data_IF_347918493481
#
_entry.id   IF_347918493481
#
_cell.length_a   1.000
_cell.length_b   1.000
_cell.length_c   1.000
_cell.angle_alpha   90.00
_cell.angle_beta   90.00
_cell.angle_gamma   90.00
#
_symmetry.space_group_name_H-M   'P 1'
#
loop_
_entity.id
_entity.type
_entity.pdbx_description
1 polymer ?
#
# COMPACT_ATOMS: atom_id res chain seq x y z
N UNK A 1 32.26 9.06 31.16
CA UNK A 1 31.25 9.22 30.50
C UNK A 1 31.31 8.52 29.31
N UNK A 2 32.04 8.38 28.48
CA UNK A 2 32.13 7.27 27.50
C UNK A 2 31.98 5.64 28.09
N UNK A 3 32.39 5.30 28.61
CA UNK A 3 32.04 3.86 28.99
C UNK A 3 30.68 3.02 29.77
N UNK A 4 30.20 4.35 30.04
CA UNK A 4 28.75 3.99 30.96
C UNK A 4 27.43 3.84 29.38
N UNK A 5 27.76 4.49 28.57
CA UNK A 5 27.29 4.65 27.37
C UNK A 5 27.11 3.68 26.34
N UNK A 6 28.59 3.39 26.34
CA UNK A 6 29.18 1.91 24.99
C UNK A 6 28.43 0.85 26.16
N UNK A 7 28.79 0.58 27.21
CA UNK A 7 28.47 -0.55 28.06
C UNK A 7 27.04 -0.68 27.73
N UNK A 8 25.69 0.12 27.98
CA UNK A 8 24.54 0.68 27.73
C UNK A 8 24.27 -0.29 25.91
N UNK A 9 25.16 0.81 24.98
CA UNK A 9 24.69 -0.03 23.72
C UNK A 9 25.13 -1.16 23.20
N UNK A 10 25.92 -1.69 23.70
CA UNK A 10 26.56 -2.86 24.01
C UNK A 10 25.64 -3.93 23.94
N UNK A 11 24.81 -3.84 25.55
CA UNK A 11 23.92 -4.44 26.07
C UNK A 11 22.78 -4.75 25.48
N UNK A 12 22.44 -3.91 24.82
CA UNK A 12 20.79 -3.85 24.28
C UNK A 12 20.61 -4.71 23.11
N UNK A 13 19.35 -5.33 24.04
CA UNK A 13 18.73 -6.54 22.97
C UNK A 13 17.58 -5.77 22.87
N UNK A 14 17.33 -6.28 21.16
CA UNK A 14 15.55 -5.73 20.93
C UNK A 14 14.52 -6.24 21.96
N UNK A 15 13.72 -5.85 22.33
CA UNK A 15 13.00 -6.04 22.71
C UNK A 15 11.55 -6.83 22.10
N UNK A 16 11.70 -7.89 22.85
CA UNK A 16 10.45 -9.63 22.55
C UNK A 16 9.31 -8.86 23.25
N UNK A 17 8.25 -8.72 22.24
CA UNK A 17 6.63 -9.20 23.13
C UNK A 17 5.65 -10.35 21.81
N UNK A 18 5.02 -11.69 22.70
CA UNK A 18 4.98 -12.26 21.95
C UNK A 18 5.37 -12.75 21.02
N UNK A 19 6.63 -13.41 20.98
CA UNK A 19 7.31 -13.74 20.07
C UNK A 19 7.82 -12.76 19.15
N UNK A 20 7.71 -11.80 18.98
CA UNK A 20 7.81 -10.69 18.21
C UNK A 20 9.38 -9.34 18.38
N UNK A 21 9.38 -8.97 17.73
CA UNK A 21 10.56 -7.78 18.03
C UNK A 21 10.00 -6.22 17.97
N UNK A 22 9.86 -5.86 19.02
CA UNK A 22 9.09 -4.43 19.17
C UNK A 22 10.01 -3.44 18.57
N UNK A 23 9.34 -2.78 17.12
CA UNK A 23 10.02 -1.42 17.07
C UNK A 23 9.77 -0.24 18.21
N UNK A 24 10.67 0.82 18.48
CA UNK A 24 10.63 1.99 18.62
C UNK A 24 9.54 2.23 18.96
N UNK A 25 9.09 2.50 17.79
CA UNK A 25 7.32 3.51 17.62
C UNK A 25 6.49 2.82 18.25
N UNK A 26 6.41 0.89 18.22
CA UNK A 26 5.69 -0.07 18.76
C UNK A 26 5.71 0.35 20.37
N UNK A 27 7.31 0.38 20.61
CA UNK A 27 7.08 0.37 22.35
C UNK A 27 6.19 1.63 22.90
N UNK A 28 6.83 2.81 21.62
CA UNK A 28 6.07 4.15 22.28
C UNK A 28 4.54 4.52 22.49
N UNK A 29 4.06 3.64 21.76
CA UNK A 29 1.99 3.57 21.55
C UNK A 29 1.88 2.44 22.87
N UNK A 30 2.79 1.59 23.33
CA UNK A 30 2.95 0.92 24.06
C UNK A 30 2.40 1.87 25.18
N UNK A 31 3.48 2.61 25.84
CA UNK A 31 3.92 3.27 26.90
C UNK A 31 2.84 4.28 26.81
N UNK A 32 2.17 4.91 25.86
CA UNK A 32 1.26 6.15 25.72
C UNK A 32 -0.40 4.85 25.76
N UNK A 33 -0.39 4.04 25.86
CA UNK A 33 -1.95 2.91 26.05
C UNK A 33 -1.81 2.79 27.71
N UNK A 34 -0.45 2.85 28.14
CA UNK A 34 -0.55 1.99 29.38
C UNK A 34 -0.57 3.44 30.52
N UNK A 35 -0.02 4.44 29.49
CA UNK A 35 -0.12 5.94 30.61
C UNK A 35 -1.57 6.26 30.73
N UNK A 36 -2.72 6.12 29.75
CA UNK A 36 -3.68 6.85 29.31
C UNK A 36 -4.50 5.72 30.05
N UNK A 37 -4.54 4.27 30.48
CA UNK A 37 -5.04 3.39 31.55
C UNK A 37 -4.21 3.72 32.72
N UNK A 38 -4.10 3.99 33.34
CA UNK A 38 -3.46 4.10 34.47
C UNK A 38 -4.09 5.72 34.96
N UNK A 39 -3.50 6.59 33.91
CA UNK A 39 -4.48 7.97 34.30
C UNK A 39 -6.05 7.72 34.51
N UNK A 40 -6.42 7.16 33.64
CA UNK A 40 -7.96 6.63 33.81
C UNK A 40 -8.67 5.72 35.16
N UNK A 41 -7.60 6.04 35.86
CA UNK A 41 -7.74 4.55 37.30
C UNK A 41 -7.90 3.20 36.76
N UNK A 42 -7.64 3.00 35.37
CA UNK A 42 -7.56 1.64 35.16
C UNK A 42 -6.60 0.70 35.30
N UNK A 43 -6.62 -0.85 35.29
CA UNK A 43 -5.68 -1.58 35.05
C UNK A 43 -5.36 -1.63 33.44
N UNK A 44 -3.77 -1.36 33.23
CA UNK A 44 -3.34 -1.92 32.34
C UNK A 44 -3.56 -3.55 31.82
N UNK A 45 -4.03 -3.74 30.57
CA UNK A 45 -4.31 -4.75 29.85
C UNK A 45 -3.49 -4.68 28.61
N UNK A 46 -2.02 -5.81 29.24
CA UNK A 46 -1.62 -6.03 28.11
C UNK A 46 -1.42 -6.43 26.85
N UNK A 47 -2.70 -7.22 26.81
CA UNK A 47 -3.37 -8.18 25.77
C UNK A 47 -4.31 -7.50 24.76
N UNK A 48 -4.54 -6.12 25.98
CA UNK A 48 -5.57 -5.36 24.73
C UNK A 48 -4.84 -4.58 24.35
N UNK A 49 -3.54 -4.16 24.71
CA UNK A 49 -2.53 -3.27 24.37
C UNK A 49 -2.14 -3.54 23.33
N UNK A 50 -1.60 -5.15 23.11
CA UNK A 50 -0.92 -5.54 22.40
C UNK A 50 -1.90 -5.53 21.03
N UNK A 51 -3.23 -6.01 21.41
CA UNK A 51 -4.10 -6.13 20.04
C UNK A 51 -4.24 -4.91 19.66
N UNK A 52 -4.34 -3.48 20.07
CA UNK A 52 -4.44 -2.07 19.56
C UNK A 52 -3.29 -2.02 18.78
N UNK A 53 -2.13 -2.30 19.31
CA UNK A 53 -0.97 -1.92 18.80
C UNK A 53 -0.63 -2.85 17.38
N UNK A 54 -1.23 -4.50 17.26
CA UNK A 54 -1.45 -4.50 15.80
C UNK A 54 -2.29 -4.48 15.32
N UNK A 55 -3.49 -4.29 15.12
CA UNK A 55 -4.27 -3.26 14.50
C UNK A 55 -3.43 -1.79 13.81
N UNK A 56 -3.37 -1.29 14.44
CA UNK A 56 -2.27 0.03 14.27
C UNK A 56 -1.02 -0.32 13.16
N UNK A 57 -0.61 -1.00 13.34
CA UNK A 57 0.00 -1.39 12.77
C UNK A 57 0.09 -2.13 10.78
N UNK A 58 -1.17 -3.30 11.40
CA UNK A 58 -1.97 -3.37 10.31
C UNK A 58 -2.20 -2.71 9.22
N UNK A 59 -2.77 -1.33 10.02
CA UNK A 59 -3.67 -0.37 9.18
C UNK A 59 -2.59 0.90 8.38
N UNK A 60 -1.45 0.97 9.21
CA UNK A 60 -0.20 1.24 8.89
C UNK A 60 0.50 0.39 7.37
N UNK A 61 0.71 -0.90 7.71
CA UNK A 61 1.40 -1.85 6.19
C UNK A 61 -0.04 -1.77 5.28
N UNK A 62 -1.00 -1.48 5.55
CA UNK A 62 -2.66 -1.48 4.53
C UNK A 62 -2.10 -0.14 3.92
N UNK A 63 -1.86 1.09 4.39
CA UNK A 63 -1.68 2.03 3.62
C UNK A 63 -0.32 2.35 2.83
N UNK A 64 0.73 1.71 3.68
CA UNK A 64 2.17 1.41 2.86
C UNK A 64 2.00 1.02 1.40
N UNK A 65 1.46 -0.41 1.80
CA UNK A 65 1.18 -1.58 0.52
C UNK A 65 0.02 -1.12 -0.54
N UNK A 66 -1.17 0.31 -0.20
CA UNK A 66 -1.43 0.62 -1.16
C UNK A 66 -0.93 1.96 -1.86
N UNK A 67 -0.29 2.70 -1.14
CA UNK A 67 0.32 3.56 -1.77
C UNK A 67 1.88 2.96 -2.84
N UNK A 68 2.44 2.00 -2.10
CA UNK A 68 3.25 1.81 -2.80
C UNK A 68 2.78 0.98 -4.69
N UNK A 69 1.50 -0.17 -4.09
CA UNK A 69 0.57 -0.10 -5.36
C UNK A 69 0.25 1.01 -6.24
N UNK A 70 0.00 2.29 -6.12
CA UNK A 70 -0.38 3.31 -6.82
C UNK A 70 0.89 4.19 -7.41
N UNK A 71 1.86 3.89 -6.93
CA UNK A 71 3.21 4.33 -7.19
C UNK A 71 3.43 3.62 -8.81
N UNK A 72 3.57 2.58 -8.34
CA UNK A 72 4.22 1.32 -9.44
C UNK A 72 2.95 1.31 -10.34
N UNK A 73 1.77 1.19 -10.10
CA UNK A 73 1.01 1.44 -10.93
C UNK A 73 0.90 1.97 -12.15
N UNK A 74 1.11 3.97 -11.47
CA UNK A 74 1.19 4.63 -12.56
C UNK A 74 2.62 5.04 -13.25
N UNK A 75 4.18 4.98 -12.45
CA UNK A 75 5.59 4.18 -13.13
C UNK A 75 5.14 2.97 -14.29
N UNK A 76 4.36 2.39 -14.36
CA UNK A 76 3.79 1.69 -15.32
C UNK A 76 3.06 1.69 -16.33
N UNK A 77 2.19 2.76 -16.17
CA UNK A 77 1.24 2.76 -16.75
C UNK A 77 1.69 4.35 -17.87
N UNK A 78 2.23 5.45 -17.36
CA UNK A 78 2.86 6.34 -17.98
C UNK A 78 4.54 5.95 -18.53
N UNK A 79 5.11 4.97 -18.34
CA UNK A 79 6.33 4.68 -19.37
C UNK A 79 5.46 4.34 -20.60
N UNK A 80 4.37 3.44 -20.49
CA UNK A 80 3.46 3.14 -21.47
C UNK A 80 2.72 3.83 -22.39
N UNK A 81 2.23 4.91 -21.87
CA UNK A 81 1.30 5.81 -22.37
C UNK A 81 1.17 6.06 -23.56
N UNK A 82 2.08 5.97 -24.91
CA UNK A 82 2.11 5.66 -26.28
C UNK A 82 1.16 4.62 -26.83
N UNK A 83 1.43 4.17 -25.71
CA UNK A 83 0.26 2.63 -26.13
C UNK A 83 -0.76 1.91 -24.97
N UNK A 84 -1.45 2.74 -24.63
CA UNK A 84 -3.25 2.88 -24.37
C UNK A 84 -3.51 1.35 -24.91
N UNK A 85 -2.88 0.58 -26.25
CA UNK A 85 -3.80 -0.69 -26.90
C UNK A 85 -3.76 -1.60 -26.28
N UNK A 86 -2.61 -1.72 -24.98
CA UNK A 86 -2.65 -3.11 -24.43
C UNK A 86 -3.41 -3.47 -23.40
N UNK A 87 -4.63 -3.73 -23.39
CA UNK A 87 -5.35 -3.75 -22.10
C UNK A 87 -4.79 -5.04 -21.42
N UNK A 88 -4.02 -6.03 -21.98
CA UNK A 88 -3.89 -7.48 -21.20
C UNK A 88 -2.40 -7.11 -20.30
N UNK A 89 -1.87 -5.87 -21.02
CA UNK A 89 -0.73 -5.48 -20.46
C UNK A 89 -0.43 -4.91 -18.81
N UNK A 90 -1.98 -4.03 -19.04
CA UNK A 90 -2.53 -3.33 -18.00
C UNK A 90 -2.91 -4.78 -16.89
N UNK A 91 -3.94 -5.34 -17.14
CA UNK A 91 -4.34 -6.11 -16.16
C UNK A 91 -3.49 -7.62 -15.83
N UNK A 92 -2.24 -7.76 -16.51
CA UNK A 92 -0.89 -8.37 -16.20
C UNK A 92 -0.14 -7.99 -15.13
N UNK A 93 0.24 -6.82 -15.32
CA UNK A 93 0.42 -5.60 -14.50
C UNK A 93 -0.06 -5.21 -13.14
N UNK A 94 -1.35 -5.06 -13.44
CA UNK A 94 -2.36 -5.30 -11.97
C UNK A 94 -2.05 -6.32 -11.46
N UNK A 95 -2.40 -7.44 -11.64
CA UNK A 95 -2.12 -8.47 -11.16
C UNK A 95 -0.84 -9.05 -10.51
N UNK A 96 0.32 -8.49 -10.96
CA UNK A 96 1.94 -8.66 -10.28
C UNK A 96 1.96 -7.78 -9.21
N UNK A 97 1.26 -6.36 -9.59
CA UNK A 97 1.14 -5.05 -8.43
C UNK A 97 0.56 -5.49 -7.08
N UNK A 98 -0.32 -6.14 -7.68
CA UNK A 98 -1.77 -6.44 -6.36
C UNK A 98 -0.58 -8.30 -5.37
N UNK A 99 -0.84 -8.63 -6.02
CA UNK A 99 0.14 -9.92 -5.61
C UNK A 99 1.54 -9.36 -4.76
N UNK A 100 2.14 -8.17 -5.03
CA UNK A 100 3.60 -8.17 -4.58
C UNK A 100 3.34 -6.57 -3.58
N UNK A 101 1.62 -6.45 -3.20
CA UNK A 101 1.26 -5.64 -2.64
C UNK A 101 0.90 -5.97 -0.93
N UNK A 102 0.13 -7.38 -1.66
CA UNK A 102 0.09 -8.44 -0.18
C UNK A 102 0.69 -9.13 0.14
N UNK A 103 2.40 -9.36 -0.54
CA UNK A 103 3.68 -10.01 -0.01
C UNK A 103 4.30 -8.82 0.94
N UNK A 104 4.49 -7.46 0.43
CA UNK A 104 4.51 -6.43 1.19
C UNK A 104 3.89 -6.63 2.31
N UNK A 105 2.69 -6.26 2.31
CA UNK A 105 1.69 -6.44 3.72
C UNK A 105 2.34 -7.19 4.62
N UNK A 106 2.25 -8.57 4.44
CA UNK A 106 2.62 -9.76 4.97
C UNK A 106 3.68 -9.91 5.78
N UNK A 107 5.10 -8.75 5.21
CA UNK A 107 6.30 -8.78 5.58
C UNK A 107 5.92 -7.75 6.79
N UNK A 108 5.23 -6.60 7.08
CA UNK A 108 4.90 -5.88 7.88
C UNK A 108 3.97 -6.47 8.84
N UNK A 109 2.85 -6.87 8.90
CA UNK A 109 1.64 -7.35 9.15
C UNK A 109 1.99 -7.97 10.49
N UNK A 110 1.45 -8.07 11.63
CA UNK A 110 1.49 -8.01 13.18
C UNK A 110 0.71 -8.55 13.38
N UNK A 111 0.70 -9.89 14.31
CA UNK A 111 -0.77 -10.64 14.96
C UNK A 111 -1.68 -11.23 14.17
N UNK A 112 -3.16 -11.50 14.60
CA UNK A 112 -3.98 -12.33 13.87
C UNK A 112 -5.11 -11.53 12.87
N UNK A 113 -5.48 -12.32 12.10
CA UNK A 113 -7.03 -12.10 11.36
C UNK A 113 -6.04 -11.38 10.59
N UNK A 114 -4.64 -11.32 9.64
CA UNK A 114 -4.47 -10.59 8.59
C UNK A 114 -4.72 -10.62 7.28
N UNK A 115 -6.66 -11.64 7.18
CA UNK A 115 -6.97 -11.90 6.17
C UNK A 115 -7.97 -10.68 5.87
N UNK A 116 -8.64 -10.36 6.71
CA UNK A 116 -9.38 -9.24 7.10
C UNK A 116 -8.78 -7.57 5.99
N UNK A 117 -7.64 -7.62 6.34
CA UNK A 117 -6.79 -6.47 6.06
C UNK A 117 -6.38 -6.83 4.33
N UNK A 118 -6.19 -8.06 4.43
CA UNK A 118 -5.52 -8.89 2.83
C UNK A 118 -6.50 -8.31 1.85
N UNK A 119 -8.05 -8.53 2.02
CA UNK A 119 -9.22 -7.95 1.46
C UNK A 119 -9.26 -6.62 1.04
N UNK A 120 -8.87 -6.10 2.33
CA UNK A 120 -9.44 -4.65 2.71
C UNK A 120 -8.25 -3.95 0.81
N UNK A 121 -6.97 -4.36 1.23
CA UNK A 121 -5.93 -4.46 0.31
C UNK A 121 -6.19 -4.67 -1.54
N UNK A 122 -7.53 -5.85 -0.85
CA UNK A 122 -7.22 -6.52 -2.41
C UNK A 122 -8.87 -5.16 -3.07
N UNK A 123 -9.78 -4.53 -2.56
CA UNK A 123 -10.78 -4.18 -2.71
C UNK A 123 -10.56 -2.46 -3.25
N UNK A 124 -9.47 -2.18 -2.52
CA UNK A 124 -8.68 -0.85 -2.75
C UNK A 124 -8.00 -0.88 -3.44
N UNK A 125 -6.57 -1.89 -4.11
CA UNK A 125 -6.52 -1.74 -5.32
C UNK A 125 -7.15 -1.97 -6.09
N UNK A 126 -8.22 -3.11 -6.18
CA UNK A 126 -9.78 -3.12 -7.26
C UNK A 126 -10.40 -1.69 -7.96
N UNK A 127 -10.71 -1.14 -6.91
CA UNK A 127 -10.78 0.51 -6.82
C UNK A 127 -9.81 1.58 -7.70
N UNK A 128 -8.68 1.34 -7.59
CA UNK A 128 -7.36 2.06 -8.21
C UNK A 128 -7.68 1.81 -9.75
N UNK A 129 -7.56 0.27 -9.61
CA UNK A 129 -7.37 -0.38 -11.13
C UNK A 129 -7.98 0.00 -12.31
N UNK A 130 -9.83 0.11 -11.46
CA UNK A 130 -10.81 0.13 -12.27
C UNK A 130 -11.15 2.10 -12.37
N UNK A 131 -10.58 2.85 -11.55
CA UNK A 131 -9.66 4.25 -11.68
C UNK A 131 -9.46 4.38 -13.56
N UNK A 132 -8.15 3.61 -12.88
CA UNK A 132 -7.13 3.88 -14.04
C UNK A 132 -7.44 3.10 -15.62
N UNK A 133 -8.46 2.22 -15.48
CA UNK A 133 -8.74 1.37 -16.62
C UNK A 133 -10.15 2.11 -17.22
N UNK A 134 -10.96 3.15 -16.56
CA UNK A 134 -11.55 3.88 -17.31
C UNK A 134 -10.96 5.18 -17.98
N UNK A 135 -10.16 5.89 -16.99
CA UNK A 135 -9.19 6.76 -17.89
C UNK A 135 -8.22 5.85 -19.37
N UNK A 136 -7.98 5.12 -19.17
CA UNK A 136 -7.38 4.51 -20.56
C UNK A 136 -8.12 4.28 -21.15
N UNK A 137 -9.55 4.00 -21.49
CA UNK A 137 -10.62 3.80 -22.27
C UNK A 137 -11.11 5.21 -22.86
N UNK A 138 -10.94 6.02 -21.99
CA UNK A 138 -11.12 7.51 -22.13
C UNK A 138 -10.26 8.03 -23.49
N UNK A 139 -8.87 8.03 -23.06
CA UNK A 139 -7.95 7.87 -23.95
C UNK A 139 -8.43 7.43 -25.32
N UNK A 140 -7.86 6.03 -25.12
CA UNK A 140 -8.16 5.13 -26.36
C UNK A 140 -9.80 5.81 -27.17
N UNK A 141 -10.39 5.72 -26.31
CA UNK A 141 -11.76 6.33 -27.47
C UNK A 141 -11.30 7.95 -28.40
N UNK A 142 -10.94 9.03 -27.54
CA UNK A 142 -10.28 10.25 -28.13
C UNK A 142 -9.41 9.96 -29.43
N UNK A 143 -8.58 9.11 -29.08
CA UNK A 143 -7.28 8.77 -30.32
C UNK A 143 -7.82 7.90 -31.48
N UNK A 144 -8.94 7.45 -31.04
CA UNK A 144 -9.53 6.74 -32.40
C UNK A 144 -10.99 7.62 -32.88
N UNK A 145 -11.23 8.58 -32.12
CA UNK A 145 -12.06 9.56 -33.05
C UNK A 145 -10.68 10.54 -33.98
N UNK A 146 -9.60 10.50 -33.49
CA UNK A 146 -9.01 11.63 -33.87
C UNK A 146 -8.05 10.84 -34.99
N UNK A 147 -7.93 9.63 -34.99
CA UNK A 147 -7.40 9.02 -36.12
C UNK A 147 -8.78 8.95 -37.56
N UNK A 148 -10.02 8.30 -36.84
CA UNK A 148 -11.05 8.48 -37.87
C UNK A 148 -10.71 10.35 -38.75
N UNK A 149 -11.34 10.69 -37.68
CA UNK A 149 -11.53 12.51 -38.61
C UNK A 149 -10.30 12.88 -39.57
N UNK A 150 -9.10 12.33 -39.30
CA UNK A 150 -7.68 12.52 -39.80
C UNK A 150 -7.71 11.90 -40.93
N UNK A 151 -8.30 10.55 -41.52
CA UNK A 151 -8.70 9.85 -42.36
C UNK A 151 -9.43 10.35 -43.11
N UNK A 152 -11.10 11.00 -42.64
CA UNK A 152 -11.99 11.71 -43.34
C UNK A 152 -11.41 12.77 -44.49
N UNK A 153 -10.68 14.02 -43.50
CA UNK A 153 -10.50 14.92 -44.20
C UNK A 153 -9.37 14.77 -45.21
N UNK A 154 -8.55 13.62 -45.07
CA UNK A 154 -7.60 12.99 -46.46
C UNK A 154 -8.62 12.57 -47.45
N UNK A 155 -9.29 11.78 -47.31
CA UNK A 155 -10.15 10.97 -48.12
C UNK A 155 -11.04 12.71 -48.97
N UNK A 156 -11.82 13.12 -47.85
CA UNK A 156 -12.49 14.75 -48.59
C UNK A 156 -11.43 15.48 -49.37
N UNK A 157 -9.48 15.35 -48.64
CA UNK A 157 -9.15 16.50 -49.82
C UNK A 157 -8.51 15.43 -51.24
N UNK A 158 -8.82 13.97 -51.46
CA UNK A 158 -8.30 13.30 -52.43
C UNK A 158 -9.67 13.72 -53.59
N UNK A 159 -10.72 13.51 -53.14
CA UNK A 159 -12.01 13.74 -53.66
C UNK A 159 -12.22 15.31 -54.32
N UNK A 160 -11.21 16.24 -54.02
CA UNK A 160 -11.45 17.60 -54.45
C UNK A 160 -10.35 17.69 -56.00
#
# INVERSE_FOLDING_TARGET
>A
MTTLRSRIFKRVKPKILNGRYITGEMFLELCQAYTTAINQGSVPCIESAWTYLCQNECHRAVQDAIATYEKDLKASVFIKQNDCRNYDVLKQCNKQLKEQSILFFREKAVGQNLKEFETQISDEIHKRYMAVKAKCLQIYEMKCHEAVAKEVEKLESEIR
#
